data_IF_377724493021
#
_entry.id   IF_377724493021
#
_cell.length_a   1.000
_cell.length_b   1.000
_cell.length_c   1.000
_cell.angle_alpha   90.00
_cell.angle_beta   90.00
_cell.angle_gamma   90.00
#
_symmetry.space_group_name_H-M   'P 1'
#
loop_
_entity.id
_entity.type
_entity.pdbx_description
1 polymer ?
#
# COMPACT_ATOMS: atom_id res chain seq x y z
N UNK A 1 -11.55 -8.00 -23.73
CA UNK A 1 -12.24 -8.40 -22.58
C UNK A 1 -10.51 -8.83 -22.08
N UNK A 2 -9.68 -9.99 -22.73
CA UNK A 2 -8.39 -9.86 -22.12
C UNK A 2 -7.49 -9.17 -22.27
N UNK A 3 -7.53 -8.54 -23.90
CA UNK A 3 -6.29 -7.50 -23.86
C UNK A 3 -6.69 -6.05 -23.31
N UNK A 4 -7.77 -5.51 -23.15
CA UNK A 4 -7.83 -4.80 -21.88
C UNK A 4 -6.93 -4.85 -20.48
N UNK A 5 -7.83 -6.02 -20.37
CA UNK A 5 -6.77 -6.37 -18.76
C UNK A 5 -5.33 -6.12 -18.76
N UNK A 6 -4.80 -6.71 -19.55
CA UNK A 6 -3.19 -6.67 -20.17
C UNK A 6 -2.47 -5.19 -20.31
N UNK A 7 -3.84 -4.57 -21.18
CA UNK A 7 -3.25 -3.15 -21.29
C UNK A 7 -3.10 -2.34 -19.73
N UNK A 8 -4.65 -2.41 -19.36
CA UNK A 8 -4.49 -2.10 -17.83
C UNK A 8 -3.68 -1.99 -16.90
N UNK A 9 -2.72 -3.59 -16.81
CA UNK A 9 -1.67 -4.22 -15.98
C UNK A 9 -0.41 -3.36 -16.56
N UNK A 10 0.01 -3.47 -17.76
CA UNK A 10 1.05 -2.74 -18.79
C UNK A 10 0.88 -1.58 -18.44
N UNK A 11 -0.12 -0.78 -18.07
CA UNK A 11 0.01 0.84 -17.92
C UNK A 11 -0.02 1.06 -16.06
N UNK A 12 -0.08 -0.17 -15.18
CA UNK A 12 -0.04 -0.06 -14.26
C UNK A 12 1.72 -0.54 -13.73
N UNK A 13 2.36 -1.15 -14.61
CA UNK A 13 3.48 -1.68 -14.78
C UNK A 13 4.34 -0.60 -14.50
N UNK A 14 3.72 0.27 -15.38
CA UNK A 14 5.00 1.60 -16.07
C UNK A 14 5.19 2.79 -14.98
N UNK A 15 4.16 2.82 -13.92
CA UNK A 15 3.79 3.52 -13.21
C UNK A 15 4.39 3.60 -11.87
N UNK A 16 4.33 1.81 -11.65
CA UNK A 16 4.74 1.80 -9.84
C UNK A 16 6.24 1.66 -9.47
N UNK A 17 6.32 2.14 -8.43
CA UNK A 17 7.76 2.80 -7.92
C UNK A 17 8.25 1.97 -7.28
N UNK A 18 7.54 0.54 -6.92
CA UNK A 18 8.25 -0.65 -6.43
C UNK A 18 9.05 -2.02 -7.69
N UNK A 19 10.34 -2.01 -7.90
CA UNK A 19 10.91 -2.98 -8.74
C UNK A 19 10.56 -4.51 -8.28
N UNK A 20 10.01 -4.42 -7.36
CA UNK A 20 9.68 -6.19 -6.88
C UNK A 20 8.63 -6.25 -7.50
N UNK A 21 7.10 -5.44 -7.14
CA UNK A 21 5.92 -5.80 -7.74
C UNK A 21 5.82 -5.55 -9.18
N UNK A 22 6.80 -4.49 -10.01
CA UNK A 22 6.96 -4.25 -11.18
C UNK A 22 7.37 -6.07 -11.76
N UNK A 23 8.77 -6.58 -11.07
CA UNK A 23 9.07 -7.55 -12.21
C UNK A 23 8.04 -8.56 -11.59
N UNK A 24 6.94 -8.60 -10.21
CA UNK A 24 6.02 -9.33 -10.34
C UNK A 24 4.98 -9.40 -11.45
N UNK A 25 4.71 -8.21 -11.72
CA UNK A 25 3.60 -7.64 -12.99
C UNK A 25 4.23 -8.50 -13.78
N UNK A 26 5.28 -7.77 -14.39
CA UNK A 26 5.81 -8.09 -15.34
C UNK A 26 5.75 -9.83 -15.97
N UNK A 27 6.56 -10.45 -15.00
CA UNK A 27 6.05 -12.24 -15.18
C UNK A 27 4.45 -12.50 -15.37
N UNK A 28 3.53 -11.92 -14.29
CA UNK A 28 2.44 -12.47 -14.88
C UNK A 28 1.73 -12.01 -16.34
N UNK A 29 2.11 -10.92 -16.92
CA UNK A 29 1.95 -9.87 -18.20
C UNK A 29 2.49 -11.19 -19.11
N UNK A 30 4.04 -11.59 -19.34
CA UNK A 30 4.73 -12.52 -19.69
C UNK A 30 4.00 -13.48 -20.30
N UNK A 31 4.01 -14.29 -19.01
CA UNK A 31 3.18 -15.19 -18.81
C UNK A 31 1.29 -15.67 -19.21
N UNK A 32 1.04 -14.56 -19.62
CA UNK A 32 -0.73 -14.18 -20.07
C UNK A 32 -1.43 -15.18 -18.84
N UNK A 33 -1.04 -14.99 -17.77
CA UNK A 33 -1.70 -15.38 -16.51
C UNK A 33 -3.07 -14.78 -15.77
N UNK A 34 -4.19 -14.61 -16.92
CA UNK A 34 -5.07 -13.58 -16.90
C UNK A 34 -6.00 -13.94 -15.52
N UNK A 35 -5.98 -14.94 -14.84
CA UNK A 35 -6.28 -15.17 -13.48
C UNK A 35 -5.85 -14.81 -13.05
N UNK A 36 -4.86 -14.48 -12.74
CA UNK A 36 -3.89 -13.71 -11.80
C UNK A 36 -4.22 -12.29 -11.67
N UNK A 37 -4.27 -11.84 -13.45
CA UNK A 37 -4.31 -10.53 -13.64
C UNK A 37 -5.93 -10.06 -12.97
N UNK A 38 -6.46 -10.58 -13.41
CA UNK A 38 -8.39 -10.07 -13.10
C UNK A 38 -8.34 -10.50 -11.68
N UNK A 39 -8.12 -11.43 -10.62
CA UNK A 39 -8.50 -11.39 -9.55
C UNK A 39 -7.30 -9.99 -9.08
N UNK A 40 -6.12 -9.19 -9.78
CA UNK A 40 -5.30 -8.09 -8.80
C UNK A 40 -6.30 -7.22 -9.24
N UNK A 41 -6.80 -7.18 -10.58
CA UNK A 41 -7.63 -5.63 -11.55
C UNK A 41 -8.93 -5.86 -11.84
N UNK A 42 -9.44 -6.48 -10.60
CA UNK A 42 -10.62 -6.23 -10.66
C UNK A 42 -11.88 -5.32 -9.77
N UNK A 43 -10.74 -4.29 -9.43
CA UNK A 43 -10.89 -3.12 -8.66
C UNK A 43 -10.11 -2.46 -8.24
N UNK A 44 -10.42 -1.83 -6.90
CA UNK A 44 -9.21 -1.18 -5.78
C UNK A 44 -9.56 -1.70 -4.69
N UNK A 45 -8.79 -1.75 -3.94
CA UNK A 45 -8.81 -2.00 -2.00
C UNK A 45 -9.58 -0.73 -1.61
N UNK A 46 -10.59 -1.07 -0.55
CA UNK A 46 -11.31 -0.32 -0.05
C UNK A 46 -11.04 -0.02 1.19
N UNK A 47 -10.76 0.74 1.52
CA UNK A 47 -10.93 0.82 3.12
C UNK A 47 -12.08 0.63 4.10
N UNK A 48 -11.49 0.00 4.55
CA UNK A 48 -12.60 -1.02 6.10
C UNK A 48 -12.22 -0.05 7.30
N UNK A 49 -12.89 -0.62 8.48
CA UNK A 49 -12.88 -0.21 9.89
C UNK A 49 -11.45 0.28 10.59
N UNK A 50 -10.38 -0.80 9.98
CA UNK A 50 -9.27 -1.09 10.36
C UNK A 50 -8.18 -0.02 8.92
N UNK A 51 -8.42 0.64 8.63
CA UNK A 51 -8.15 1.15 7.41
C UNK A 51 -7.48 0.04 5.94
N UNK A 52 -7.28 0.90 4.92
CA UNK A 52 -6.66 -0.11 3.86
C UNK A 52 -5.74 -1.61 4.00
N UNK A 53 -6.47 -2.71 3.50
CA UNK A 53 -5.49 -3.74 3.84
C UNK A 53 -5.88 -5.24 2.91
N UNK A 54 -4.92 -5.73 2.45
CA UNK A 54 -4.88 -6.31 1.78
C UNK A 54 -3.79 -7.05 1.57
N UNK A 55 -3.52 -8.20 0.36
CA UNK A 55 -2.11 -9.11 0.56
C UNK A 55 -1.37 -7.92 -0.33
N UNK A 56 0.05 -8.60 0.08
CA UNK A 56 1.27 -7.67 -0.13
C UNK A 56 1.34 -8.34 -2.15
N UNK A 57 1.67 -7.50 -2.88
CA UNK A 57 1.70 -7.52 -4.54
C UNK A 57 1.31 -6.74 -5.22
N UNK A 58 1.50 -7.01 -6.66
CA UNK A 58 1.19 -6.26 -7.75
C UNK A 58 -0.27 -5.61 -8.24
N UNK A 59 -0.64 -4.65 -8.33
CA UNK A 59 -2.00 -4.39 -9.07
C UNK A 59 -2.88 -3.60 -7.82
N UNK A 60 -4.01 -3.34 -8.07
CA UNK A 60 -4.83 -2.46 -7.12
C UNK A 60 -5.67 -3.05 -6.33
N UNK A 61 -5.94 -4.61 -6.26
CA UNK A 61 -6.65 -4.97 -5.26
C UNK A 61 -5.44 -5.70 -4.62
N UNK A 62 -3.93 -5.37 -4.59
CA UNK A 62 -2.98 -5.83 -3.63
C UNK A 62 -2.67 -4.46 -2.68
N UNK A 63 -1.94 -4.76 -1.66
CA UNK A 63 -1.11 -3.94 -0.68
C UNK A 63 -0.06 -3.42 -1.67
N UNK A 64 0.65 -2.15 -1.98
CA UNK A 64 1.96 -2.03 -2.29
C UNK A 64 2.31 -0.79 -2.23
N UNK A 65 3.06 0.00 -2.68
CA UNK A 65 3.80 1.25 -2.95
C UNK A 65 2.84 2.35 -3.43
N UNK A 66 2.51 1.89 -4.74
CA UNK A 66 1.24 2.57 -5.71
C UNK A 66 0.23 3.13 -4.93
N UNK A 67 -0.68 1.87 -4.19
CA UNK A 67 -1.94 1.53 -3.48
C UNK A 67 -1.78 3.12 -2.62
N UNK A 68 -0.94 2.68 -1.60
CA UNK A 68 -0.38 3.56 -0.28
C UNK A 68 0.18 4.91 -0.83
N UNK A 69 0.57 5.36 -2.22
CA UNK A 69 1.02 6.33 -2.24
C UNK A 69 -0.99 7.37 -2.90
N UNK A 70 -1.15 6.51 -3.57
CA UNK A 70 -2.88 7.09 -4.03
C UNK A 70 -4.05 7.46 -2.65
N UNK A 71 -3.59 6.70 -1.80
CA UNK A 71 -4.34 6.62 -0.72
C UNK A 71 -3.70 7.98 0.20
N UNK A 72 -2.64 8.04 0.34
CA UNK A 72 -1.91 9.10 0.74
C UNK A 72 -2.13 10.48 0.37
N UNK A 73 -2.30 10.23 -1.14
CA UNK A 73 -2.36 11.44 -2.07
C UNK A 73 -4.20 11.80 -2.20
N UNK A 74 -5.46 11.08 -1.75
CA UNK A 74 -6.45 11.26 -1.52
C UNK A 74 -6.73 11.96 0.31
N UNK A 75 -6.21 11.17 1.07
CA UNK A 75 -6.06 11.49 2.20
C UNK A 75 -5.64 12.72 2.58
N UNK A 76 -4.49 13.55 1.86
CA UNK A 76 -3.96 14.94 1.43
C UNK A 76 -4.83 16.03 0.82
N UNK A 77 -5.42 15.15 -0.38
CA UNK A 77 -6.58 16.94 -0.63
C UNK A 77 -7.47 16.53 0.30
N UNK A 78 -8.25 15.74 1.28
CA UNK A 78 -9.07 15.64 1.84
C UNK A 78 -8.61 16.57 2.74
N UNK A 79 -7.74 16.86 3.85
CA UNK A 79 -6.97 17.77 4.64
C UNK A 79 -7.32 19.21 4.13
N UNK A 80 -6.48 19.19 2.52
CA UNK A 80 -6.55 20.30 1.74
C UNK A 80 -7.98 21.02 1.65
N UNK A 81 -8.78 20.27 1.17
CA UNK A 81 -10.26 20.89 1.31
C UNK A 81 -10.95 21.27 2.75
N UNK A 82 -10.63 20.63 3.57
CA UNK A 82 -10.75 21.41 5.33
C UNK A 82 -10.25 22.25 5.76
N UNK A 83 -8.94 22.96 4.68
CA UNK A 83 -8.38 23.89 5.32
C UNK A 83 -7.17 23.37 6.07
N UNK A 84 -6.83 22.42 6.42
CA UNK A 84 -5.73 21.76 7.12
C UNK A 84 -3.88 21.96 6.83
N UNK A 85 -4.11 23.22 6.05
CA UNK A 85 -2.95 23.22 5.27
C UNK A 85 -1.71 23.57 6.13
N UNK A 86 -0.53 23.01 5.91
CA UNK A 86 0.29 23.38 6.88
C UNK A 86 0.42 22.31 8.37
N UNK A 87 -1.05 21.60 8.23
CA UNK A 87 -0.98 20.72 9.48
C UNK A 87 -0.27 19.49 9.49
N UNK A 88 0.17 19.06 11.02
CA UNK A 88 0.71 17.95 10.98
C UNK A 88 0.49 16.67 11.39
N UNK A 89 0.89 15.79 10.28
CA UNK A 89 0.64 14.28 9.77
C UNK A 89 1.39 13.25 10.26
N UNK A 90 0.78 12.83 11.72
CA UNK A 90 1.54 11.81 12.22
C UNK A 90 1.48 10.54 11.99
N UNK A 91 2.38 9.32 11.29
CA UNK A 91 2.48 8.43 10.76
C UNK A 91 3.16 7.22 11.25
N UNK A 92 2.47 6.52 11.82
CA UNK A 92 2.60 4.79 12.23
C UNK A 92 2.73 4.33 11.61
N UNK A 93 3.62 3.32 12.29
CA UNK A 93 3.64 1.76 11.00
C UNK A 93 3.81 0.53 11.95
N UNK A 94 3.37 -0.64 11.73
CA UNK A 94 4.34 -1.61 12.40
C UNK A 94 5.69 -2.38 11.95
N UNK A 95 6.52 -3.21 12.54
CA UNK A 95 7.70 -3.89 12.12
C UNK A 95 7.59 -5.08 11.09
N UNK A 96 6.51 -5.18 10.68
CA UNK A 96 6.28 -5.70 9.02
C UNK A 96 7.09 -5.22 7.92
N UNK A 97 7.34 -6.24 7.00
CA UNK A 97 8.07 -6.04 5.94
C UNK A 97 7.46 -5.13 4.80
N UNK A 98 7.80 -3.96 4.32
CA UNK A 98 7.19 -3.21 3.52
C UNK A 98 6.71 -1.89 4.26
N UNK A 99 6.57 -2.35 5.63
CA UNK A 99 5.81 -1.14 6.57
C UNK A 99 6.23 0.48 6.78
N UNK A 100 7.52 0.22 6.52
CA UNK A 100 8.78 1.24 6.73
C UNK A 100 8.71 2.24 5.26
N UNK A 101 8.64 1.55 4.31
CA UNK A 101 8.66 2.32 2.59
C UNK A 101 7.08 2.62 2.87
N UNK A 102 6.45 1.93 2.98
CA UNK A 102 5.04 2.94 2.93
C UNK A 102 4.67 3.98 4.02
N UNK A 103 5.28 3.88 4.95
CA UNK A 103 5.27 5.25 6.00
C UNK A 103 5.99 5.91 5.38
N UNK A 104 7.37 5.97 4.84
CA UNK A 104 7.94 6.85 3.91
C UNK A 104 7.38 7.68 2.68
N UNK A 105 6.81 6.84 1.88
CA UNK A 105 5.72 7.29 0.53
C UNK A 105 4.77 8.15 1.22
N UNK A 106 3.79 7.77 2.51
CA UNK A 106 3.43 8.56 2.61
C UNK A 106 3.62 9.96 3.73
N UNK A 107 4.56 9.85 3.95
CA UNK A 107 5.34 11.07 4.75
C UNK A 107 5.51 11.91 3.22
N UNK A 108 6.34 11.33 2.19
CA UNK A 108 6.65 12.13 0.97
C UNK A 108 5.38 12.95 0.60
N UNK A 109 4.40 12.42 0.11
CA UNK A 109 3.20 12.42 -0.33
C UNK A 109 2.62 13.47 0.32
N UNK A 110 2.51 13.54 2.00
CA UNK A 110 2.24 14.83 2.67
C UNK A 110 3.21 15.89 2.72
N UNK A 111 4.01 15.93 2.40
CA UNK A 111 5.42 16.71 2.76
C UNK A 111 5.32 17.64 1.31
N UNK A 112 4.86 17.02 -0.06
CA UNK A 112 4.52 17.38 -1.56
C UNK A 112 3.54 17.79 -1.34
N UNK A 113 2.50 17.32 -0.79
CA UNK A 113 0.97 18.26 -0.79
C UNK A 113 1.59 19.83 0.43
N UNK A 114 2.22 19.62 1.13
CA UNK A 114 2.45 21.37 2.10
C UNK A 114 1.79 21.27 2.82
N UNK A 115 1.94 19.70 3.40
CA UNK A 115 1.39 19.13 4.94
C UNK A 115 3.05 19.19 5.60
N UNK A 116 3.24 18.99 6.96
CA UNK A 116 4.10 18.63 7.84
C UNK A 116 3.28 17.06 7.79
N UNK A 117 4.82 16.15 8.12
CA UNK A 117 4.78 14.18 8.23
C UNK A 117 6.07 14.15 9.57
N UNK A 118 5.38 13.41 10.44
CA UNK A 118 6.47 12.96 11.16
C UNK A 118 5.91 11.62 10.74
N UNK A 119 7.03 10.38 10.84
CA UNK A 119 7.18 9.09 11.23
C UNK A 119 7.59 8.88 12.24
N UNK A 120 6.60 7.67 12.96
CA UNK A 120 7.15 7.84 14.15
C UNK A 120 8.18 6.57 14.26
N UNK A 121 9.05 6.44 15.21
CA UNK A 121 10.17 5.08 15.35
C UNK A 121 9.00 3.93 15.34
N UNK A 122 9.47 2.76 15.02
CA UNK A 122 9.08 1.62 14.81
C UNK A 122 8.24 0.95 15.76
N UNK A 123 7.36 0.58 16.92
CA UNK A 123 6.98 0.49 17.67
C UNK A 123 7.40 -1.21 18.14
N UNK A 124 7.69 -1.46 19.28
CA UNK A 124 7.76 -2.95 19.69
C UNK A 124 6.03 -3.56 19.71
N UNK A 125 6.34 -4.74 19.53
CA UNK A 125 4.94 -5.49 19.55
C UNK A 125 4.13 -5.38 20.76
N UNK A 126 2.96 -5.29 20.42
CA UNK A 126 2.01 -4.67 19.01
C UNK A 126 2.08 -3.03 19.05
N UNK A 127 2.08 -2.40 18.04
CA UNK A 127 1.82 -1.21 17.66
C UNK A 127 0.73 -0.37 18.80
N UNK A 128 0.54 0.29 19.12
CA UNK A 128 -1.35 0.96 20.12
C UNK A 128 -2.12 1.12 18.94
N UNK A 129 -3.25 1.37 18.95
CA UNK A 129 -4.18 1.08 18.14
C UNK A 129 -4.29 2.73 17.26
N UNK A 130 -4.91 2.67 16.38
CA UNK A 130 -4.91 4.07 15.33
C UNK A 130 -5.78 5.03 15.99
N UNK A 131 -6.41 4.74 17.48
CA UNK A 131 -7.17 5.53 18.02
C UNK A 131 -6.22 5.94 19.26
N UNK A 132 -4.86 5.96 19.58
CA UNK A 132 -4.75 7.23 20.35
C UNK A 132 -4.20 8.46 20.19
N UNK A 133 -4.40 8.69 20.73
CA UNK A 133 -4.96 10.54 21.32
C UNK A 133 -4.12 11.09 20.32
N UNK A 134 -4.66 12.05 19.26
CA UNK A 134 -3.58 12.52 17.95
C UNK A 134 -2.77 13.48 18.83
N UNK A 135 -1.58 13.84 18.75
CA UNK A 135 -0.86 14.51 19.34
C UNK A 135 -1.31 16.31 18.99
N UNK A 136 -0.91 16.60 20.50
CA UNK A 136 -1.11 18.27 20.04
C UNK A 136 -1.31 19.32 18.28
N UNK A 137 -1.90 19.60 17.94
CA UNK A 137 -1.69 20.00 16.61
C UNK A 137 -1.42 19.06 15.05
N UNK A 138 -1.62 18.01 15.86
CA UNK A 138 -1.71 16.75 14.66
C UNK A 138 -3.12 16.95 14.23
N UNK A 139 -3.30 16.95 12.80
CA UNK A 139 -4.32 17.08 12.00
C UNK A 139 -5.00 15.95 11.54
N UNK A 140 -3.85 14.91 11.21
CA UNK A 140 -4.32 13.23 11.16
C UNK A 140 -3.10 12.28 11.60
N UNK A 141 -3.70 10.98 11.88
CA UNK A 141 -3.07 10.09 12.38
C UNK A 141 -3.00 8.56 11.17
N UNK A 142 -2.20 8.68 10.12
CA UNK A 142 -2.64 7.25 9.52
C UNK A 142 -2.01 6.05 10.43
N UNK A 143 -2.04 5.25 10.36
CA UNK A 143 -1.90 3.92 10.85
C UNK A 143 -1.20 2.86 9.32
N UNK A 144 -0.37 2.62 9.37
CA UNK A 144 0.12 1.86 7.93
C UNK A 144 0.72 0.33 8.39
N UNK A 145 0.06 -0.84 7.64
CA UNK A 145 0.51 -2.30 8.26
C UNK A 145 0.50 -2.68 6.65
N UNK A 146 1.58 -3.44 6.48
CA UNK A 146 1.80 -4.31 6.05
C UNK A 146 1.12 -5.51 6.31
N UNK A 147 0.11 -6.74 5.35
CA UNK A 147 0.12 -8.04 5.94
C UNK A 147 0.56 -9.15 4.94
N UNK A 148 1.50 -9.09 6.03
CA UNK A 148 2.04 -11.16 4.70
C UNK A 148 1.14 -11.83 4.94
N UNK A 149 1.13 -12.25 3.53
CA UNK A 149 1.13 -13.90 3.33
C UNK A 149 1.78 -14.72 4.24
N UNK A 150 1.29 -15.73 4.67
CA UNK A 150 2.27 -16.60 4.65
C UNK A 150 2.78 -17.05 3.01
N UNK A 151 3.95 -17.55 3.58
CA UNK A 151 4.43 -18.10 1.95
C UNK A 151 3.88 -19.32 1.34
N UNK A 152 3.77 -19.04 0.45
CA UNK A 152 2.98 -20.02 -0.47
C UNK A 152 3.33 -21.27 -0.73
N UNK A 153 2.44 -21.72 0.17
CA UNK A 153 2.96 -23.33 0.41
C UNK A 153 4.40 -23.53 -0.60
N UNK A 154 5.04 -24.87 -0.02
CA UNK A 154 5.88 -25.30 -1.01
C UNK A 154 4.76 -26.69 -1.92
N UNK A 155 4.14 -26.27 -2.98
CA UNK A 155 3.86 -27.65 -2.98
C UNK A 155 4.19 -29.03 -2.31
N UNK A 156 3.74 -30.21 -2.53
CA UNK A 156 4.44 -31.51 -1.99
C UNK A 156 5.32 -31.69 -3.24
N UNK A 157 6.34 -31.59 -2.97
CA UNK A 157 7.71 -32.25 -3.67
C UNK A 157 7.21 -33.67 -3.88
N UNK A 158 6.73 -34.30 -4.39
CA UNK A 158 6.34 -35.93 -4.74
C UNK A 158 7.37 -36.14 -5.44
N UNK A 159 8.80 -36.73 -4.21
CA UNK A 159 9.75 -37.23 -5.15
C UNK A 159 9.30 -38.89 -5.88
N UNK A 160 9.45 -39.23 -6.97
CA UNK A 160 9.61 -40.65 -7.50
C UNK A 160 10.50 -41.54 -6.76
N UNK A 161 10.19 -41.76 -5.82
CA UNK A 161 10.33 -43.96 -5.81
C UNK A 161 9.68 -44.80 -4.76
#
# INVERSE_FOLDING_TARGET
MHDDLIARATAWLAEDPDTETRDELGKLIEAGDVTELAARFSGTLQFGTAGLRGELGAGPMRMNRSVVIRAAAGLAAYLKAKGETGGLVVIGYDARHKSADFARDTAAVMTGAGLRAAVLPPPLPPPPPPLALLPPGAVARPAVTARHNPPPHPGPHAYPR
#
